data_IF_814871459701
#
_entry.id   IF_814871459701
#
_cell.length_a   1.000
_cell.length_b   1.000
_cell.length_c   1.000
_cell.angle_alpha   90.00
_cell.angle_beta   90.00
_cell.angle_gamma   90.00
#
_symmetry.space_group_name_H-M   'P 1'
#
loop_
_entity.id
_entity.type
_entity.pdbx_description
1 polymer ?
#
# COMPACT_ATOMS: atom_id res chain seq x y z
N UNK A 1 39.90 8.22 -18.40
CA UNK A 1 39.85 7.73 -17.61
C UNK A 1 38.24 7.35 -17.07
N UNK A 2 37.15 6.89 -17.91
CA UNK A 2 36.19 7.18 -17.65
C UNK A 2 35.40 5.90 -16.20
N UNK A 3 35.06 6.74 -15.29
CA UNK A 3 33.85 6.38 -14.74
C UNK A 3 32.85 5.86 -15.24
N UNK A 4 32.63 4.46 -14.98
CA UNK A 4 31.47 3.79 -15.23
C UNK A 4 30.17 4.15 -14.49
N UNK A 5 29.29 4.77 -15.49
CA UNK A 5 27.76 4.73 -15.04
C UNK A 5 27.17 2.90 -14.41
N UNK A 6 26.96 2.99 -13.25
CA UNK A 6 26.35 2.10 -12.66
C UNK A 6 25.29 2.57 -12.54
N UNK A 7 24.41 1.88 -13.27
CA UNK A 7 22.64 2.08 -13.03
C UNK A 7 22.20 0.89 -12.23
N UNK A 8 22.62 1.08 -11.10
CA UNK A 8 22.00 0.47 -10.41
C UNK A 8 21.09 1.03 -9.55
N UNK A 9 19.80 0.35 -10.02
CA UNK A 9 17.67 0.23 -9.40
C UNK A 9 18.06 1.48 -7.98
N UNK A 10 17.83 2.68 -8.43
CA UNK A 10 16.97 3.50 -7.11
C UNK A 10 15.33 3.12 -6.46
N UNK A 11 16.04 1.82 -6.30
CA UNK A 11 14.76 1.01 -5.12
C UNK A 11 14.67 2.42 -4.08
N UNK A 12 13.96 2.98 -4.17
CA UNK A 12 13.91 3.80 -2.48
C UNK A 12 13.40 3.11 -1.55
N UNK A 13 14.33 4.03 -0.32
CA UNK A 13 13.93 3.10 1.37
C UNK A 13 12.80 3.17 1.14
N UNK A 14 11.82 2.15 1.70
CA UNK A 14 10.51 2.28 1.98
C UNK A 14 10.69 2.08 3.53
N UNK A 15 9.35 2.64 4.15
CA UNK A 15 9.20 2.56 5.77
C UNK A 15 9.23 0.71 6.10
N UNK A 16 9.35 0.62 7.15
CA UNK A 16 9.19 -0.57 7.24
C UNK A 16 7.25 -0.24 7.78
N UNK A 17 7.26 0.71 8.78
CA UNK A 17 5.82 1.08 9.76
C UNK A 17 5.28 2.48 9.27
N UNK A 18 4.06 2.70 8.66
CA UNK A 18 3.44 3.61 8.08
C UNK A 18 2.12 3.46 9.09
N UNK A 19 1.93 5.37 9.34
CA UNK A 19 0.64 5.41 9.84
C UNK A 19 0.02 6.08 8.27
N UNK A 20 -1.11 5.41 7.83
CA UNK A 20 -1.95 6.85 6.76
C UNK A 20 -3.01 7.36 7.69
N UNK A 21 -3.39 8.67 7.68
CA UNK A 21 -4.41 9.58 8.50
C UNK A 21 -5.77 9.90 7.33
N UNK A 22 -6.76 9.39 7.62
CA UNK A 22 -7.90 9.41 6.70
C UNK A 22 -8.86 10.18 7.41
N UNK A 23 -9.06 11.36 6.75
CA UNK A 23 -10.06 12.16 6.77
C UNK A 23 -11.16 12.38 5.71
N UNK A 24 -12.60 12.19 6.95
CA UNK A 24 -13.96 12.41 6.66
C UNK A 24 -14.98 13.72 7.02
N UNK A 25 -15.71 13.80 6.64
CA UNK A 25 -16.44 14.82 6.97
C UNK A 25 -17.32 14.87 8.93
N UNK A 26 -16.90 13.42 8.91
CA UNK A 26 -17.44 13.25 10.17
C UNK A 26 -16.66 12.54 10.71
N UNK A 27 -15.64 11.82 10.16
CA UNK A 27 -15.03 10.40 11.20
C UNK A 27 -13.24 10.70 10.81
N UNK A 28 -12.16 10.54 11.41
CA UNK A 28 -10.90 10.62 11.72
C UNK A 28 -10.46 8.91 11.53
N UNK A 29 -10.17 8.17 11.09
CA UNK A 29 -9.24 7.26 11.02
C UNK A 29 -7.85 6.99 11.03
N UNK A 30 -7.20 6.16 11.47
CA UNK A 30 -5.90 6.06 11.29
C UNK A 30 -5.97 4.55 10.91
N UNK A 31 -4.50 3.97 10.38
CA UNK A 31 -4.14 3.05 9.52
C UNK A 31 -3.10 2.38 9.93
N UNK A 32 -3.04 1.83 10.90
CA UNK A 32 -1.43 1.19 10.84
C UNK A 32 -0.90 0.07 9.94
N UNK A 33 -0.28 0.45 10.01
CA UNK A 33 0.90 -0.57 8.67
C UNK A 33 2.17 -1.20 8.88
N UNK A 34 2.40 -2.38 8.59
CA UNK A 34 3.57 -3.09 8.45
C UNK A 34 3.64 -3.33 6.82
N UNK A 35 4.74 -3.15 6.59
CA UNK A 35 5.85 -3.47 4.92
C UNK A 35 5.72 -4.93 4.89
N UNK A 36 4.67 -5.87 4.15
CA UNK A 36 4.12 -7.18 4.49
C UNK A 36 5.94 -7.83 4.08
N UNK A 37 6.01 -9.49 4.72
CA UNK A 37 7.23 -9.97 4.13
C UNK A 37 7.04 -10.46 3.29
N UNK A 38 5.55 -11.43 2.84
CA UNK A 38 5.42 -12.13 2.11
C UNK A 38 3.99 -11.58 1.15
N UNK A 39 4.55 -12.08 0.29
CA UNK A 39 3.17 -11.60 -0.97
C UNK A 39 2.38 -12.22 -0.78
N UNK A 40 1.03 -12.06 -0.49
CA UNK A 40 -0.53 -12.88 -0.27
C UNK A 40 -0.52 -13.50 -1.34
N UNK A 41 -1.09 -14.80 -1.56
CA UNK A 41 -1.07 -15.67 -2.61
C UNK A 41 -1.84 -15.10 -3.60
N UNK A 42 -1.11 -14.93 -5.11
CA UNK A 42 -1.27 -14.77 -6.01
C UNK A 42 -1.54 -13.24 -6.80
N UNK A 43 -3.13 -13.21 -6.09
CA UNK A 43 -4.10 -12.09 -6.26
C UNK A 43 -4.60 -11.36 -5.30
N UNK A 44 -5.45 -10.35 -5.25
CA UNK A 44 -6.14 -9.34 -4.59
C UNK A 44 -7.70 -8.92 -5.39
N UNK A 45 -8.62 -8.95 -4.35
CA UNK A 45 -10.11 -8.20 -5.15
C UNK A 45 -9.87 -6.88 -5.28
N UNK A 46 -9.55 -5.73 -6.05
CA UNK A 46 -9.93 -4.31 -6.09
C UNK A 46 -11.12 -3.98 -6.46
N UNK A 47 -11.66 -3.23 -5.64
CA UNK A 47 -12.95 -2.94 -5.94
C UNK A 47 -12.96 -1.39 -6.33
N UNK A 48 -13.55 -0.84 -7.46
CA UNK A 48 -13.45 0.39 -8.17
C UNK A 48 -14.47 1.04 -8.61
N UNK A 49 -15.05 2.42 -8.97
CA UNK A 49 -15.70 3.21 -9.40
C UNK A 49 -15.60 3.57 -9.82
N UNK A 50 -16.12 3.00 -11.93
CA UNK A 50 -15.47 3.29 -13.27
C UNK A 50 -16.89 4.33 -14.00
N UNK A 51 -16.92 5.17 -14.06
CA UNK A 51 -18.12 5.79 -14.61
C UNK A 51 -19.61 5.52 -14.23
N UNK A 52 -19.25 5.42 -12.64
CA UNK A 52 -20.29 5.26 -11.91
C UNK A 52 -20.76 4.15 -11.44
N UNK A 53 -20.07 2.92 -11.98
CA UNK A 53 -20.51 1.74 -11.72
C UNK A 53 -18.87 1.26 -10.95
N UNK A 54 -20.04 0.18 -9.69
CA UNK A 54 -18.98 -0.92 -9.10
C UNK A 54 -17.93 -1.26 -10.24
N UNK A 55 -16.54 -2.03 -10.26
CA UNK A 55 -16.04 -2.55 -11.20
C UNK A 55 -14.87 -3.70 -9.99
N UNK A 56 -15.21 -4.62 -10.22
CA UNK A 56 -14.19 -5.62 -9.25
C UNK A 56 -13.37 -6.17 -10.43
N UNK A 57 -11.50 -6.20 -10.26
CA UNK A 57 -10.67 -6.52 -10.63
C UNK A 57 -9.70 -6.97 -9.85
N UNK A 58 -8.82 -8.63 -10.32
CA UNK A 58 -7.58 -9.10 -10.35
C UNK A 58 -6.40 -8.44 -10.07
N UNK A 59 -6.35 -7.97 -8.71
CA UNK A 59 -5.00 -7.13 -8.54
C UNK A 59 -3.76 -8.20 -8.60
N UNK A 60 -2.65 -8.00 -8.83
CA UNK A 60 -1.61 -8.89 -8.28
C UNK A 60 -0.18 -7.49 -7.91
N UNK A 61 -0.69 -7.98 -6.81
CA UNK A 61 0.58 -6.93 -5.57
C UNK A 61 2.07 -6.75 -6.09
N UNK A 62 2.43 -5.87 -6.62
CA UNK A 62 4.10 -5.49 -6.50
C UNK A 62 4.75 -5.76 -5.11
N UNK A 63 6.22 -5.91 -5.55
CA UNK A 63 6.99 -6.25 -4.08
C UNK A 63 6.83 -5.08 -2.58
N UNK A 64 6.01 -4.13 -3.20
CA UNK A 64 6.09 -3.09 -2.36
C UNK A 64 4.58 -2.84 -1.66
N UNK A 65 3.99 -4.13 -0.69
CA UNK A 65 3.08 -3.77 0.07
C UNK A 65 2.92 -3.97 1.62
N UNK A 66 1.99 -3.23 1.94
CA UNK A 66 1.71 -3.09 3.32
C UNK A 66 0.18 -3.25 3.71
N UNK A 67 0.10 -4.09 4.92
CA UNK A 67 -0.69 -4.91 5.73
C UNK A 67 -1.31 -4.66 7.24
N UNK A 68 -1.67 -4.55 7.96
CA UNK A 68 -2.47 -3.71 8.83
C UNK A 68 -3.91 -3.74 9.23
N UNK A 69 -4.01 -2.29 10.16
CA UNK A 69 -5.83 -2.86 10.79
C UNK A 69 -6.34 -1.02 10.82
N UNK A 70 -7.56 -0.97 11.08
CA UNK A 70 -8.05 0.66 11.00
C UNK A 70 -7.67 0.11 12.83
N UNK A 71 -7.28 1.07 13.33
CA UNK A 71 -7.34 1.90 14.86
C UNK A 71 -8.66 1.95 15.56
N UNK A 72 -8.64 0.73 16.92
CA UNK A 72 -10.04 0.76 17.77
C UNK A 72 -11.00 -0.09 16.78
N UNK A 73 -11.02 -0.26 15.92
CA UNK A 73 -11.61 -1.58 14.64
C UNK A 73 -11.30 -2.61 15.14
N UNK A 74 -11.93 -3.54 15.61
CA UNK A 74 -11.32 -5.18 16.07
C UNK A 74 -11.87 -6.10 14.68
N UNK A 75 -10.63 -6.74 14.34
CA UNK A 75 -11.11 -7.70 13.54
C UNK A 75 -10.88 -6.91 11.88
N UNK A 76 -10.22 -5.94 12.07
CA UNK A 76 -10.03 -5.09 10.87
C UNK A 76 -8.76 -5.12 10.03
N UNK A 77 -9.13 -5.17 8.85
CA UNK A 77 -8.00 -5.83 8.26
C UNK A 77 -7.87 -4.79 6.79
N UNK A 78 -6.20 -4.34 6.61
CA UNK A 78 -6.19 -3.63 5.48
C UNK A 78 -4.79 -3.65 4.67
N UNK A 79 -5.23 -4.05 3.07
CA UNK A 79 -3.99 -4.06 2.15
C UNK A 79 -3.83 -2.87 1.52
N UNK A 80 -2.81 -2.51 1.30
CA UNK A 80 -2.27 -1.65 0.70
C UNK A 80 -0.75 -1.68 -0.63
N UNK A 81 -1.23 -1.44 -1.62
CA UNK A 81 -0.04 -1.73 -2.13
C UNK A 81 0.51 -0.73 -2.89
N UNK A 82 1.36 -0.08 -2.21
CA UNK A 82 1.89 1.64 -2.84
C UNK A 82 3.59 1.18 -2.29
N UNK A 83 4.64 1.47 -3.33
CA UNK A 83 6.16 1.91 -3.05
C UNK A 83 6.66 2.63 -2.35
N UNK A 84 5.34 4.16 -1.66
CA UNK A 84 5.79 5.21 -0.77
C UNK A 84 4.71 5.02 -0.17
N UNK A 85 5.48 5.12 1.24
CA UNK A 85 4.81 5.37 2.75
C UNK A 85 3.69 6.46 3.16
N UNK A 86 3.30 7.17 1.70
CA UNK A 86 2.57 7.87 1.58
C UNK A 86 3.55 9.29 2.05
N UNK A 87 4.67 10.03 1.48
CA UNK A 87 5.05 11.10 1.36
C UNK A 87 6.00 11.46 -0.12
N UNK A 88 5.29 11.82 -1.04
CA UNK A 88 5.68 12.81 -2.12
C UNK A 88 5.34 14.20 -1.81
#
# INVERSE_FOLDING_TARGET
>A
MSAYYNQDFMHGIHEEYVTYEIKSKRNHHFLDLKKAEKIHPGFIWVRSIKDGKEVTKKHYPEPCYYEGSVRGIKDSYAFISTCSGGLS
#
